data_IF_230857975260
#
_entry.id   IF_230857975260
#
_cell.length_a   1.000
_cell.length_b   1.000
_cell.length_c   1.000
_cell.angle_alpha   90.00
_cell.angle_beta   90.00
_cell.angle_gamma   90.00
#
_symmetry.space_group_name_H-M   'P 1'
#
loop_
_entity.id
_entity.type
_entity.pdbx_description
1 polymer ?
#
# COMPACT_ATOMS: atom_id res chain seq x y z
N UNK A 1 4.16 4.85 -6.32
CA UNK A 1 5.44 5.56 -5.66
C UNK A 1 5.72 5.37 -4.51
N UNK A 2 4.70 4.29 -3.31
CA UNK A 2 5.18 3.89 -1.98
C UNK A 2 6.37 2.75 -2.70
N UNK A 3 6.56 2.01 -3.34
CA UNK A 3 7.20 0.59 -3.81
C UNK A 3 8.77 1.28 -4.75
N UNK A 4 8.43 3.02 -4.43
CA UNK A 4 10.27 3.37 -5.16
C UNK A 4 9.77 3.38 -6.47
N UNK A 5 8.90 3.54 -6.92
CA UNK A 5 8.63 4.30 -8.21
C UNK A 5 9.66 5.84 -8.48
N UNK A 6 10.37 5.62 -9.14
CA UNK A 6 10.94 6.93 -9.58
C UNK A 6 9.92 8.62 -10.40
N UNK A 7 10.21 9.51 -10.41
CA UNK A 7 9.73 10.82 -10.75
C UNK A 7 9.13 10.02 -12.53
N UNK A 8 10.46 9.70 -13.32
CA UNK A 8 9.89 9.55 -14.43
C UNK A 8 9.65 8.12 -14.73
N UNK A 9 9.29 6.99 -14.05
CA UNK A 9 8.62 6.44 -14.03
C UNK A 9 6.87 6.43 -13.93
N UNK A 10 6.89 7.09 -12.53
CA UNK A 10 5.49 7.74 -12.10
C UNK A 10 4.86 8.49 -13.42
N UNK A 11 5.56 9.38 -14.50
CA UNK A 11 5.17 10.53 -14.93
C UNK A 11 4.78 9.04 -15.84
N UNK A 12 5.52 7.87 -16.15
CA UNK A 12 4.79 7.35 -17.60
C UNK A 12 4.07 6.89 -17.49
N UNK A 13 3.53 6.45 -16.28
CA UNK A 13 2.70 5.19 -15.98
C UNK A 13 1.20 6.16 -16.08
N UNK A 14 1.55 7.55 -14.87
CA UNK A 14 0.34 8.12 -15.13
C UNK A 14 0.02 9.00 -16.54
N UNK A 15 0.88 9.24 -17.35
CA UNK A 15 1.06 10.06 -18.56
C UNK A 15 1.00 11.29 -18.10
N UNK A 16 1.64 11.69 -17.50
CA UNK A 16 1.97 13.51 -16.91
C UNK A 16 3.40 13.75 -17.53
N UNK A 17 3.69 14.70 -16.77
CA UNK A 17 5.30 15.58 -17.31
C UNK A 17 5.69 14.86 -15.91
N UNK A 18 6.92 14.86 -16.22
CA UNK A 18 8.12 14.57 -15.12
C UNK A 18 8.27 15.46 -14.28
N UNK A 19 8.18 17.15 -14.01
CA UNK A 19 7.89 18.01 -13.32
C UNK A 19 6.49 17.51 -12.44
N UNK A 20 5.69 17.12 -12.88
CA UNK A 20 4.37 16.79 -11.85
C UNK A 20 4.64 15.76 -10.86
N UNK A 21 5.20 14.51 -11.70
CA UNK A 21 5.59 13.46 -10.95
C UNK A 21 6.45 13.34 -9.50
N UNK A 22 7.61 14.48 -9.90
CA UNK A 22 8.67 14.84 -9.34
C UNK A 22 8.15 15.95 -7.71
N UNK A 23 7.06 16.89 -7.98
CA UNK A 23 5.75 17.23 -7.36
C UNK A 23 5.35 17.14 -6.47
N UNK A 24 4.64 15.85 -7.15
CA UNK A 24 3.90 14.76 -6.70
C UNK A 24 5.07 14.15 -5.21
N UNK A 25 5.84 13.59 -5.65
CA UNK A 25 7.13 12.60 -4.78
C UNK A 25 7.01 13.70 -3.42
N UNK A 26 7.88 14.96 -3.83
CA UNK A 26 8.29 15.96 -3.11
C UNK A 26 7.01 16.19 -1.87
N UNK A 27 6.06 16.39 -2.21
CA UNK A 27 4.13 16.80 -1.75
C UNK A 27 3.98 15.80 -0.86
N UNK A 28 4.44 14.02 -1.26
CA UNK A 28 4.44 12.85 -0.79
C UNK A 28 5.29 12.53 0.02
N UNK A 29 6.45 12.67 -0.26
CA UNK A 29 7.70 12.23 1.11
C UNK A 29 8.67 13.08 1.72
N UNK A 30 8.48 14.19 1.14
CA UNK A 30 9.01 15.14 1.82
C UNK A 30 10.35 15.43 1.24
N UNK A 31 11.14 16.43 1.67
CA UNK A 31 12.47 16.59 1.23
C UNK A 31 13.54 17.90 1.22
N UNK A 32 14.69 17.76 0.87
CA UNK A 32 15.53 18.80 0.91
C UNK A 32 15.50 19.12 -0.92
N UNK A 33 15.53 19.87 -1.77
CA UNK A 33 15.68 20.19 -3.20
C UNK A 33 16.26 21.57 -3.17
N UNK A 34 17.90 22.12 -4.60
CA UNK A 34 17.80 23.40 -4.40
C UNK A 34 16.72 24.09 -5.01
N UNK A 35 16.77 25.87 -4.88
CA UNK A 35 16.33 26.39 -5.44
C UNK A 35 16.45 26.21 -6.82
N UNK A 36 17.69 26.41 -7.32
CA UNK A 36 17.73 26.14 -8.94
C UNK A 36 17.01 25.18 -9.82
N UNK A 37 16.78 23.80 -9.06
CA UNK A 37 16.03 22.82 -9.55
C UNK A 37 14.99 23.73 -9.23
N UNK A 38 13.80 23.50 -8.49
CA UNK A 38 12.98 24.14 -7.88
C UNK A 38 12.43 25.43 -9.59
N UNK A 39 12.99 26.33 -9.27
CA UNK A 39 13.29 27.28 -10.63
C UNK A 39 13.41 27.05 -11.78
N UNK A 40 14.51 25.84 -12.31
CA UNK A 40 14.80 24.72 -13.62
C UNK A 40 13.22 24.23 -14.06
N UNK A 41 12.44 23.53 -12.99
CA UNK A 41 11.40 22.44 -13.33
C UNK A 41 10.00 23.66 -13.55
N UNK A 42 10.13 24.98 -12.66
CA UNK A 42 9.04 25.96 -12.99
C UNK A 42 9.29 26.55 -14.52
N UNK A 43 10.49 26.63 -14.63
CA UNK A 43 10.64 27.16 -16.52
C UNK A 43 10.58 26.34 -17.39
N UNK A 44 10.03 24.66 -17.18
CA UNK A 44 10.00 23.61 -17.79
C UNK A 44 8.33 23.79 -18.01
N UNK A 45 7.77 23.80 -17.11
CA UNK A 45 6.53 23.74 -16.60
C UNK A 45 5.98 24.68 -15.56
N UNK A 46 5.48 25.47 -15.88
CA UNK A 46 4.42 26.60 -14.99
C UNK A 46 3.45 26.38 -13.96
N UNK A 47 2.96 25.08 -15.00
CA UNK A 47 1.43 25.14 -14.66
C UNK A 47 2.10 23.40 -13.54
N UNK A 48 2.98 22.93 -13.49
CA UNK A 48 3.33 22.07 -12.44
C UNK A 48 3.37 22.70 -11.06
N UNK A 49 2.88 23.77 -10.58
CA UNK A 49 2.51 24.51 -9.24
C UNK A 49 3.79 24.74 -8.64
N UNK A 50 4.91 24.18 -8.50
CA UNK A 50 6.01 24.06 -7.70
C UNK A 50 6.01 26.01 -6.87
N UNK A 51 5.62 26.93 -7.32
CA UNK A 51 5.22 28.11 -6.23
C UNK A 51 4.62 27.82 -5.05
N UNK A 52 3.33 26.82 -5.55
CA UNK A 52 2.68 26.51 -4.13
C UNK A 52 3.75 25.84 -3.18
N UNK A 53 4.72 24.42 -3.83
CA UNK A 53 5.97 24.10 -3.42
C UNK A 53 6.68 25.07 -2.33
N UNK A 54 6.63 26.29 -2.87
CA UNK A 54 8.47 27.00 -2.05
C UNK A 54 6.90 27.50 -1.28
N UNK A 55 5.94 28.11 -0.91
CA UNK A 55 5.07 28.58 0.02
C UNK A 55 4.56 27.52 1.35
N UNK A 56 4.69 26.01 1.24
CA UNK A 56 4.81 25.30 2.05
C UNK A 56 6.15 24.62 2.82
N UNK A 57 7.11 24.97 1.95
CA UNK A 57 8.67 24.61 2.15
C UNK A 57 9.37 25.75 3.02
N UNK A 58 10.24 24.93 3.98
CA UNK A 58 11.19 26.06 4.96
C UNK A 58 12.39 26.47 4.00
N UNK A 59 12.44 27.56 3.56
CA UNK A 59 13.81 27.86 2.70
C UNK A 59 15.07 28.16 3.66
N UNK A 60 15.96 27.29 3.47
CA UNK A 60 17.44 27.97 4.33
C UNK A 60 18.77 27.56 3.67
N UNK A 61 19.89 27.63 4.65
CA UNK A 61 21.50 27.40 4.06
C UNK A 61 21.89 28.64 3.63
N UNK A 62 23.25 29.00 3.21
CA UNK A 62 23.61 30.31 3.10
C UNK A 62 23.23 30.81 1.79
N UNK A 63 22.36 31.55 1.96
CA UNK A 63 21.83 32.65 0.84
C UNK A 63 21.04 31.76 0.01
N UNK A 64 19.64 31.40 0.82
CA UNK A 64 18.37 30.48 0.83
C UNK A 64 18.52 29.52 -0.55
N UNK A 65 19.69 28.83 -0.63
CA UNK A 65 19.83 28.01 -1.58
C UNK A 65 18.79 26.49 -1.65
N UNK A 66 18.26 26.14 -0.41
CA UNK A 66 17.56 24.88 -0.30
C UNK A 66 16.28 24.92 -0.27
N UNK A 67 15.33 24.92 -0.57
CA UNK A 67 13.87 24.46 0.21
C UNK A 67 13.83 22.71 0.63
N UNK A 68 13.34 22.62 2.35
CA UNK A 68 12.72 22.07 3.05
C UNK A 68 11.25 21.37 2.95
N UNK A 69 11.02 21.07 1.89
CA UNK A 69 9.53 20.30 1.55
C UNK A 69 8.98 19.04 2.73
N UNK A 70 8.06 19.60 3.80
CA UNK A 70 7.69 18.93 4.44
C UNK A 70 6.77 17.68 4.22
N UNK A 71 6.87 16.26 3.84
CA UNK A 71 5.65 15.16 3.00
C UNK A 71 4.88 14.95 3.91
N UNK A 72 3.98 14.51 2.96
CA UNK A 72 2.64 14.39 3.99
C UNK A 72 2.80 12.86 4.73
N UNK A 73 3.97 11.70 3.95
CA UNK A 73 3.98 10.54 4.59
C UNK A 73 6.01 10.82 4.85
N UNK A 74 6.56 11.67 5.26
CA UNK A 74 7.93 11.60 6.13
C UNK A 74 8.80 10.25 6.18
N UNK A 75 7.87 9.57 6.79
CA UNK A 75 8.39 8.23 7.10
C UNK A 75 9.05 7.12 6.53
N UNK A 76 7.82 7.42 5.28
CA UNK A 76 8.14 6.32 4.08
C UNK A 76 9.82 6.20 3.61
N UNK A 77 10.19 7.47 3.28
CA UNK A 77 11.72 7.70 2.93
C UNK A 77 12.50 6.90 3.59
N UNK A 78 12.25 7.06 5.01
CA UNK A 78 13.20 6.77 5.96
C UNK A 78 12.90 5.08 6.18
N UNK A 79 11.94 4.56 5.69
CA UNK A 79 11.50 2.88 5.99
C UNK A 79 12.37 2.26 4.51
N UNK A 80 12.03 2.89 3.04
CA UNK A 80 12.83 2.36 2.21
C UNK A 80 14.16 2.37 2.43
N UNK A 81 14.87 3.55 3.09
CA UNK A 81 16.20 3.01 3.75
C UNK A 81 16.74 2.31 4.71
N UNK A 82 16.01 1.97 5.54
CA UNK A 82 16.03 0.62 6.64
C UNK A 82 15.99 -0.60 5.58
N UNK A 83 15.13 -0.86 4.90
CA UNK A 83 14.69 -1.64 4.03
C UNK A 83 16.24 -2.38 3.27
N UNK A 84 16.29 -1.11 2.35
CA UNK A 84 17.57 -1.16 1.54
C UNK A 84 19.39 -1.50 2.38
N UNK A 85 19.32 -1.04 3.30
CA UNK A 85 20.14 -1.51 4.60
C UNK A 85 20.26 -2.39 4.99
N UNK A 86 19.00 -3.00 5.45
CA UNK A 86 19.06 -4.68 5.98
C UNK A 86 19.03 -5.31 5.04
N UNK A 87 18.61 -4.95 3.61
CA UNK A 87 18.83 -5.94 2.11
C UNK A 87 20.06 -5.93 1.75
N UNK A 88 21.10 -5.02 2.44
CA UNK A 88 22.47 -5.28 2.23
C UNK A 88 23.16 -5.50 2.78
N UNK A 89 23.13 -5.87 3.86
CA UNK A 89 23.93 -5.92 4.86
C UNK A 89 23.64 -7.11 4.99
N UNK A 90 22.60 -8.11 5.09
CA UNK A 90 21.88 -9.24 4.91
C UNK A 90 21.24 -10.35 4.18
N UNK A 91 20.91 -9.43 2.89
CA UNK A 91 20.48 -10.10 1.60
C UNK A 91 18.94 -10.41 1.96
N UNK A 92 18.28 -10.49 3.10
CA UNK A 92 17.16 -11.35 3.72
C UNK A 92 16.21 -9.94 4.55
N UNK A 93 14.80 -10.02 4.09
CA UNK A 93 14.06 -9.40 4.73
C UNK A 93 13.36 -10.28 5.79
N UNK A 94 12.42 -10.27 6.94
CA UNK A 94 11.11 -10.45 7.39
C UNK A 94 10.12 -9.34 7.49
N UNK A 95 9.26 -10.59 7.52
CA UNK A 95 8.22 -9.36 7.55
C UNK A 95 7.37 -9.18 9.07
N UNK A 96 6.59 -8.35 9.15
CA UNK A 96 6.27 -8.53 10.64
C UNK A 96 5.50 -9.56 11.27
N UNK A 97 4.88 -10.66 10.30
CA UNK A 97 4.11 -12.01 10.49
C UNK A 97 5.58 -12.64 10.94
N UNK A 98 6.67 -12.45 10.15
CA UNK A 98 7.86 -13.17 10.34
C UNK A 98 8.28 -13.98 9.14
N UNK A 99 7.63 -14.02 8.07
CA UNK A 99 7.94 -14.51 7.28
C UNK A 99 9.12 -14.28 6.30
N UNK A 100 10.22 -14.87 5.94
CA UNK A 100 11.59 -14.22 5.59
C UNK A 100 11.31 -14.92 3.79
N UNK A 101 12.24 -13.59 3.13
CA UNK A 101 12.64 -13.80 2.06
C UNK A 101 13.80 -13.78 1.59
N UNK A 102 14.40 -14.60 1.21
CA UNK A 102 16.18 -14.18 0.88
C UNK A 102 15.75 -13.84 -0.74
N UNK A 103 17.14 -12.47 -1.00
CA UNK A 103 17.06 -12.12 -2.16
C UNK A 103 18.13 -12.37 -2.91
N UNK A 104 18.37 -12.96 -3.98
CA UNK A 104 19.39 -12.94 -4.95
C UNK A 104 19.87 -12.37 -5.94
N UNK A 105 21.43 -12.06 -6.57
CA UNK A 105 21.73 -11.36 -7.34
C UNK A 105 22.44 -10.13 -6.37
N UNK A 106 22.15 -8.95 -7.48
CA UNK A 106 22.84 -8.07 -7.40
C UNK A 106 21.81 -7.06 -6.55
N UNK A 107 22.32 -6.78 -4.72
CA UNK A 107 21.26 -6.40 -3.54
C UNK A 107 21.15 -4.56 -3.90
N UNK A 108 22.44 -3.76 -4.86
CA UNK A 108 22.16 -2.88 -4.59
C UNK A 108 21.07 -2.47 -5.97
N UNK A 109 21.00 -3.22 -6.93
CA UNK A 109 20.24 -2.98 -7.98
C UNK A 109 18.85 -2.24 -7.84
N UNK A 110 18.67 -1.22 -8.89
CA UNK A 110 17.21 -0.75 -8.55
C UNK A 110 15.94 -1.81 -8.42
N UNK A 111 16.21 -3.10 -9.14
CA UNK A 111 14.85 -4.03 -9.55
C UNK A 111 15.06 -4.47 -8.23
N UNK A 112 16.40 -5.00 -7.91
CA UNK A 112 16.39 -5.71 -6.43
C UNK A 112 15.23 -4.83 -5.03
N UNK A 113 16.40 -3.75 -4.96
CA UNK A 113 15.43 -2.96 -4.02
C UNK A 113 13.80 -2.22 -4.31
N UNK A 114 13.34 -2.04 -5.58
CA UNK A 114 11.78 -2.22 -5.57
C UNK A 114 10.94 -3.22 -4.87
N UNK A 115 11.47 -4.52 -5.51
CA UNK A 115 11.21 -6.09 -5.06
C UNK A 115 11.25 -5.93 -3.52
N UNK A 116 12.60 -5.59 -3.22
CA UNK A 116 12.36 -5.63 -1.60
C UNK A 116 11.52 -4.88 -0.73
N UNK A 117 11.24 -3.70 -1.27
CA UNK A 117 10.34 -2.89 -0.37
C UNK A 117 9.02 -3.02 -0.77
N UNK A 118 8.46 -3.79 -1.87
CA UNK A 118 7.51 -4.28 -2.00
C UNK A 118 6.79 -5.38 -1.35
N UNK A 119 8.04 -6.32 -1.02
CA UNK A 119 7.89 -7.74 -0.51
C UNK A 119 7.34 -6.82 1.03
N UNK A 120 7.61 -6.67 1.60
CA UNK A 120 7.45 -6.52 3.24
C UNK A 120 5.73 -6.54 3.34
N UNK A 121 5.21 -5.03 2.68
CA UNK A 121 3.69 -5.05 2.74
C UNK A 121 3.01 -5.96 2.23
N UNK A 122 3.39 -5.94 0.97
CA UNK A 122 2.67 -7.07 0.06
C UNK A 122 2.27 -8.92 0.54
N UNK A 123 3.71 -9.20 1.33
CA UNK A 123 3.93 -10.48 2.39
C UNK A 123 3.03 -10.39 3.22
N UNK A 124 2.89 -8.83 4.00
CA UNK A 124 2.22 -9.31 5.23
C UNK A 124 1.05 -9.11 4.66
N UNK A 125 0.51 -8.57 3.83
CA UNK A 125 -1.36 -8.97 3.63
C UNK A 125 -1.39 -10.65 2.81
N UNK A 126 -0.69 -10.88 2.52
CA UNK A 126 -0.80 -11.82 1.49
C UNK A 126 -0.94 -13.34 2.88
N UNK A 127 -0.19 -12.65 3.74
CA UNK A 127 0.36 -13.80 5.22
C UNK A 127 -1.78 -13.46 6.15
N UNK A 128 -2.14 -12.17 6.28
CA UNK A 128 -3.00 -11.99 7.11
C UNK A 128 -4.38 -12.78 5.94
N UNK A 129 -4.47 -12.41 4.79
CA UNK A 129 -5.27 -13.50 3.98
C UNK A 129 -5.07 -14.69 4.25
N UNK A 130 -4.36 -15.45 4.01
CA UNK A 130 -4.51 -17.16 4.86
C UNK A 130 -4.75 -17.17 5.77
N UNK A 131 -4.54 -16.27 6.99
CA UNK A 131 -4.99 -16.21 8.65
C UNK A 131 -6.55 -16.22 8.06
N UNK A 132 -7.02 -14.56 6.98
CA UNK A 132 -8.04 -15.26 7.38
C UNK A 132 -9.08 -16.22 6.98
N UNK A 133 -8.35 -16.29 5.40
CA UNK A 133 -8.85 -17.95 5.23
C UNK A 133 -9.21 -18.75 5.88
N UNK A 134 -8.09 -19.19 6.52
CA UNK A 134 -8.09 -20.46 7.63
C UNK A 134 -9.29 -20.55 8.38
N UNK A 135 -9.16 -19.20 9.25
CA UNK A 135 -10.15 -18.99 10.25
C UNK A 135 -11.80 -18.91 9.59
N UNK A 136 -11.84 -18.42 8.27
CA UNK A 136 -12.96 -18.98 7.77
C UNK A 136 -13.81 -20.52 7.55
N UNK A 137 -12.41 -20.72 7.01
CA UNK A 137 -12.42 -22.31 6.67
C UNK A 137 -13.36 -22.98 8.21
N UNK A 138 -12.09 -22.73 9.41
CA UNK A 138 -12.20 -23.61 9.88
C UNK A 138 -12.97 -23.13 11.24
N UNK A 139 -13.97 -22.04 11.31
CA UNK A 139 -14.87 -21.63 12.24
C UNK A 139 -16.36 -21.57 11.27
N UNK A 140 -16.58 -21.64 10.45
CA UNK A 140 -17.85 -21.49 9.42
C UNK A 140 -18.30 -22.42 8.30
N UNK A 141 -17.47 -23.60 8.60
CA UNK A 141 -17.47 -24.22 7.25
C UNK A 141 -18.41 -25.03 7.80
N UNK A 142 -19.13 -25.56 8.75
CA UNK A 142 -20.52 -26.22 9.23
C UNK A 142 -21.25 -25.65 9.12
N UNK A 143 -21.23 -24.13 9.01
CA UNK A 143 -22.46 -23.27 8.89
C UNK A 143 -22.93 -23.18 7.64
N UNK A 144 -22.06 -23.96 6.42
CA UNK A 144 -22.12 -23.76 5.11
C UNK A 144 -21.88 -22.89 4.29
N UNK A 145 -20.61 -22.09 5.28
CA UNK A 145 -19.70 -21.44 3.90
C UNK A 145 -18.85 -22.36 3.67
N UNK A 146 -18.20 -21.78 2.09
CA UNK A 146 -17.61 -22.84 1.19
C UNK A 146 -16.47 -21.65 0.37
N UNK A 147 -14.82 -22.06 1.08
CA UNK A 147 -14.10 -21.29 0.31
C UNK A 147 -14.18 -22.34 -1.08
N UNK A 148 -13.89 -20.98 -1.95
CA UNK A 148 -13.53 -21.73 -3.24
C UNK A 148 -12.69 -21.44 -4.17
N UNK A 149 -12.02 -20.10 -3.58
CA UNK A 149 -10.31 -19.62 -4.10
C UNK A 149 -10.66 -18.85 -3.61
N UNK A 150 -9.11 -17.98 -3.94
CA UNK A 150 -8.35 -17.14 -3.70
C UNK A 150 -8.05 -16.26 -4.81
N UNK A 151 -8.00 -15.08 -4.78
CA UNK A 151 -7.65 -14.13 -5.92
C UNK A 151 -7.47 -13.01 -5.57
N UNK A 152 -5.77 -12.68 -5.44
CA UNK A 152 -5.03 -11.51 -5.40
C UNK A 152 -5.25 -11.37 -3.42
N UNK A 153 -6.04 -10.48 -3.08
CA UNK A 153 -5.57 -9.83 -1.91
C UNK A 153 -7.36 -10.36 -1.44
N UNK A 154 -8.37 -11.42 -1.98
CA UNK A 154 -9.61 -11.74 -2.11
C UNK A 154 -9.65 -12.89 -1.81
N UNK A 155 -10.70 -13.09 -0.73
CA UNK A 155 -10.96 -14.65 -0.92
C UNK A 155 -12.53 -14.87 -1.74
N UNK A 156 -12.65 -15.74 -2.80
CA UNK A 156 -14.09 -15.99 -3.07
C UNK A 156 -14.87 -17.15 -2.43
N UNK A 157 -15.83 -17.18 -1.81
CA UNK A 157 -16.99 -18.14 -1.27
C UNK A 157 -18.02 -18.15 -1.86
N UNK A 158 -18.60 -19.13 -1.11
CA UNK A 158 -20.58 -19.28 -1.24
C UNK A 158 -20.98 -19.36 0.04
N UNK A 159 -22.27 -18.84 0.33
CA UNK A 159 -22.79 -18.98 1.34
C UNK A 159 -23.69 -19.33 1.38
N UNK A 160 -25.30 -20.12 1.92
CA UNK A 160 -26.57 -20.29 2.09
C UNK A 160 -27.10 -18.65 1.43
N UNK A 161 -28.18 -18.74 1.27
CA UNK A 161 -28.41 -17.26 0.38
C UNK A 161 -29.61 -16.54 1.58
N UNK A 162 -30.06 -17.96 2.53
CA UNK A 162 -30.54 -17.18 4.02
C UNK A 162 -29.75 -16.79 5.16
N UNK A 163 -28.46 -17.21 4.92
CA UNK A 163 -27.72 -17.02 6.18
C UNK A 163 -26.68 -15.63 5.81
N UNK A 164 -26.80 -14.59 5.08
CA UNK A 164 -26.25 -13.94 4.22
C UNK A 164 -25.87 -13.05 4.91
N UNK A 165 -26.99 -12.48 6.05
CA UNK A 165 -26.89 -11.23 6.85
C UNK A 165 -26.57 -11.85 8.42
N UNK A 166 -26.25 -13.17 8.91
CA UNK A 166 -25.72 -13.71 9.53
C UNK A 166 -24.24 -13.92 9.65
N UNK A 167 -24.21 -14.57 8.44
CA UNK A 167 -22.62 -14.94 8.37
C UNK A 167 -21.81 -13.92 7.48
N UNK A 168 -21.87 -12.49 6.76
CA UNK A 168 -20.85 -11.91 6.48
C UNK A 168 -20.62 -11.42 7.69
N UNK A 169 -20.80 -10.72 9.08
CA UNK A 169 -20.34 -9.88 9.67
C UNK A 169 -19.45 -11.52 10.25
N UNK A 170 -19.63 -12.35 10.70
CA UNK A 170 -18.77 -13.59 10.99
C UNK A 170 -17.27 -13.49 10.27
N UNK A 171 -17.83 -13.57 8.41
CA UNK A 171 -16.81 -13.42 7.39
C UNK A 171 -16.10 -11.99 7.92
N UNK A 172 -16.59 -11.33 7.88
CA UNK A 172 -15.33 -9.90 8.17
C UNK A 172 -14.35 -10.04 9.24
N UNK A 173 -15.29 -10.58 10.49
CA UNK A 173 -14.51 -10.71 11.96
C UNK A 173 -13.15 -11.71 11.51
N UNK A 174 -13.20 -12.68 11.04
CA UNK A 174 -12.61 -13.92 10.48
C UNK A 174 -11.21 -12.92 9.36
N UNK A 175 -11.89 -12.17 8.94
CA UNK A 175 -10.82 -11.59 7.52
C UNK A 175 -9.83 -10.47 8.39
N UNK A 176 -10.49 -9.89 9.44
CA UNK A 176 -9.72 -8.71 10.65
C UNK A 176 -8.67 -9.22 11.32
N UNK A 177 -7.65 -9.16 10.96
CA UNK A 177 -6.64 -9.72 11.79
C UNK A 177 -5.60 -8.74 12.07
N UNK A 178 -5.53 -8.23 13.53
CA UNK A 178 -4.72 -7.33 14.21
C UNK A 178 -3.67 -7.76 14.21
N UNK A 179 -1.97 -7.32 13.46
CA UNK A 179 -0.99 -7.64 13.31
C UNK A 179 -0.44 -6.36 14.59
N UNK A 180 0.83 -7.08 15.15
CA UNK A 180 1.85 -6.10 15.20
C UNK A 180 2.92 -5.55 15.05
N UNK A 181 3.22 -4.13 14.56
CA UNK A 181 4.26 -3.48 13.44
C UNK A 181 5.01 -2.57 14.53
N UNK A 182 5.80 -3.07 15.05
CA UNK A 182 6.69 -2.46 16.10
C UNK A 182 6.24 -2.27 17.08
N UNK A 183 5.50 -1.41 17.65
CA UNK A 183 5.21 -0.60 19.08
C UNK A 183 3.59 -0.40 19.03
N UNK A 184 3.21 -0.73 17.64
CA UNK A 184 1.31 -0.35 16.53
C UNK A 184 0.82 -1.69 16.62
N UNK A 185 -0.40 -1.38 16.97
CA UNK A 185 -1.07 -2.78 16.18
C UNK A 185 -1.91 -2.47 15.42
N UNK A 186 -1.87 -3.09 14.25
CA UNK A 186 -2.74 -2.09 13.32
C UNK A 186 -3.60 -3.26 12.83
N UNK A 187 -5.09 -3.08 12.07
CA UNK A 187 -5.93 -3.66 12.19
C UNK A 187 -6.31 -2.97 10.39
N UNK A 188 -6.35 -4.13 9.17
CA UNK A 188 -6.54 -3.95 8.18
C UNK A 188 -8.47 -3.91 7.81
N UNK A 189 -8.52 -3.15 7.40
CA UNK A 189 -9.88 -3.62 7.48
C UNK A 189 -10.69 -4.27 5.90
N UNK A 190 -11.37 -4.92 5.97
CA UNK A 190 -12.05 -5.92 5.04
C UNK A 190 -13.60 -5.22 4.83
N UNK A 191 -13.54 -5.21 3.36
CA UNK A 191 -14.63 -5.02 2.54
C UNK A 191 -15.72 -6.66 1.92
N UNK A 192 -16.84 -6.72 2.05
CA UNK A 192 -17.24 -8.08 1.74
C UNK A 192 -18.42 -7.31 0.34
N UNK A 193 -18.41 -7.98 -0.74
CA UNK A 193 -19.59 -8.34 -1.88
C UNK A 193 -19.89 -9.61 -2.00
N UNK A 194 -21.33 -9.10 -2.01
CA UNK A 194 -22.15 -10.08 -2.15
C UNK A 194 -23.39 -10.54 -3.48
N UNK A 195 -23.60 -11.22 -4.17
CA UNK A 195 -24.54 -11.20 -5.18
C UNK A 195 -24.21 -13.05 -5.80
N UNK A 196 -25.27 -13.08 -7.09
CA UNK A 196 -26.09 -14.41 -7.17
C UNK A 196 -24.68 -14.78 -7.98
N UNK A 197 -23.63 -13.94 -8.94
CA UNK A 197 -22.82 -14.68 -9.74
C UNK A 197 -21.58 -13.49 -9.75
N UNK A 198 -20.48 -13.52 -9.59
CA UNK A 198 -19.13 -13.03 -10.06
C UNK A 198 -19.43 -11.50 -10.23
N UNK A 199 -20.27 -11.66 -11.63
CA UNK A 199 -20.43 -10.20 -12.04
C UNK A 199 -21.44 -9.44 -11.86
N UNK A 200 -22.22 -9.76 -10.87
CA UNK A 200 -23.47 -9.65 -10.00
C UNK A 200 -23.41 -8.43 -8.55
N UNK A 201 -21.58 -9.09 -8.36
CA UNK A 201 -21.78 -8.44 -6.95
C UNK A 201 -22.08 -7.18 -6.73
N UNK A 202 -22.79 -6.78 -5.22
CA UNK A 202 -22.18 -5.47 -4.86
C UNK A 202 -21.84 -5.39 -3.06
N UNK A 203 -21.54 -4.58 -3.14
CA UNK A 203 -20.95 -4.26 -0.88
C UNK A 203 -22.20 -4.57 -0.57
N UNK A 204 -21.50 -5.44 0.43
CA UNK A 204 -22.70 -5.73 1.35
C UNK A 204 -22.27 -4.44 2.62
N UNK A 205 -24.15 -3.87 3.15
CA UNK A 205 -23.90 -2.82 4.01
C UNK A 205 -24.94 -3.99 5.01
N UNK A 206 -24.10 -3.80 6.43
CA UNK A 206 -25.20 -4.09 7.36
C UNK A 206 -26.43 -3.75 7.61
N UNK A 207 -28.05 -4.50 7.50
CA UNK A 207 -29.04 -3.97 7.44
C UNK A 207 -29.36 -3.71 5.71
N UNK A 208 -28.90 -4.20 4.56
CA UNK A 208 -29.43 -4.64 3.57
C UNK A 208 -30.57 -5.35 3.89
N UNK A 209 -31.91 -5.37 3.72
CA UNK A 209 -32.50 -6.49 3.53
C UNK A 209 -32.48 -7.04 1.78
N UNK A 210 -31.83 -8.61 2.30
CA UNK A 210 -31.15 -9.28 1.42
C UNK A 210 -32.32 -10.18 0.19
N UNK A 211 -33.83 -9.18 0.10
CA UNK A 211 -34.45 -8.92 -1.31
C UNK A 211 -34.38 -8.55 -2.72
N UNK A 212 -33.07 -8.11 -2.64
CA UNK A 212 -32.24 -7.98 -3.89
C UNK A 212 -31.26 -8.37 -4.25
N UNK A 213 -30.73 -9.51 -3.78
CA UNK A 213 -29.67 -10.30 -4.68
C UNK A 213 -30.20 -11.08 -6.02
#
# INVERSE_FOLDING_TARGET
TNYGLSATSLARHLKIKVAHATRFQLLYYGGVVSLDSVNRWHQQDPKAGFDELLAYGKVYGEKAKYVEVPGAFPGIRSWHDNIANELLNTGTLTTPIGRRRQFWGRLDDATTLRGAIAYVPQSTIGDLLNMGLYRVWNELRDDGVQVLGQVHDAILGQVPTEKVDELMPKIVECMTNPIQVGERTLVIPSSVEVGNTWKNMKTWERGHDGANI
#
